data_IF_913354274840
#
_entry.id   IF_913354274840
#
_cell.length_a   1.000
_cell.length_b   1.000
_cell.length_c   1.000
_cell.angle_alpha   90.00
_cell.angle_beta   90.00
_cell.angle_gamma   90.00
#
_symmetry.space_group_name_H-M   'P 1'
#
loop_
_entity.id
_entity.type
_entity.pdbx_description
1 polymer ?
#
# COMPACT_ATOMS: atom_id res chain seq x y z
N UNK A 1 -14.12 -29.42 14.23
CA UNK A 1 -12.83 -29.84 14.41
C UNK A 1 -12.16 -28.91 14.76
N UNK A 2 -11.40 -28.74 15.67
CA UNK A 2 -10.50 -27.99 16.07
C UNK A 2 -9.25 -28.34 14.89
N UNK A 3 -8.53 -27.71 14.17
CA UNK A 3 -7.71 -27.61 12.71
C UNK A 3 -6.77 -27.57 13.87
N UNK A 4 -5.81 -28.49 14.38
CA UNK A 4 -4.82 -28.75 15.23
C UNK A 4 -3.71 -27.60 14.38
N UNK A 5 -3.39 -26.84 15.21
CA UNK A 5 -2.16 -26.30 14.55
C UNK A 5 -0.78 -26.65 14.78
N UNK A 6 -0.29 -26.48 13.64
CA UNK A 6 0.76 -27.20 13.04
C UNK A 6 1.62 -26.63 14.59
N UNK A 7 2.51 -27.67 14.85
CA UNK A 7 3.58 -27.69 15.90
C UNK A 7 4.71 -26.34 15.58
N UNK A 8 4.77 -25.17 16.40
CA UNK A 8 5.24 -23.90 15.79
C UNK A 8 7.16 -24.58 16.56
N UNK A 9 8.42 -23.93 15.43
CA UNK A 9 9.56 -24.24 15.84
C UNK A 9 10.12 -23.87 17.34
N UNK A 10 10.78 -24.42 17.87
CA UNK A 10 11.92 -23.96 19.10
C UNK A 10 12.19 -23.00 19.03
N UNK A 11 12.19 -22.27 20.11
CA UNK A 11 12.85 -20.36 19.98
C UNK A 11 14.41 -20.57 20.39
N UNK A 12 15.17 -20.09 19.96
CA UNK A 12 16.64 -19.72 19.93
C UNK A 12 17.02 -19.09 20.91
N UNK A 13 16.66 -18.15 21.36
CA UNK A 13 17.09 -16.96 21.69
C UNK A 13 16.70 -17.36 23.33
N UNK A 14 17.64 -16.57 24.07
CA UNK A 14 17.64 -17.14 25.65
C UNK A 14 16.74 -16.01 25.92
N UNK A 15 16.83 -14.46 25.71
CA UNK A 15 16.10 -13.46 26.10
C UNK A 15 14.73 -13.72 25.69
N UNK A 16 13.51 -13.58 26.54
CA UNK A 16 12.18 -13.59 26.31
C UNK A 16 11.95 -12.73 25.47
N UNK A 17 12.11 -11.21 25.38
CA UNK A 17 12.24 -10.05 24.37
C UNK A 17 12.66 -10.04 22.54
N UNK A 18 13.75 -11.46 22.70
CA UNK A 18 13.88 -11.68 21.72
C UNK A 18 13.22 -12.78 20.89
N UNK A 19 12.65 -13.37 21.73
CA UNK A 19 12.39 -14.67 21.27
C UNK A 19 10.78 -14.45 20.65
N UNK A 20 10.40 -12.96 21.61
CA UNK A 20 8.96 -12.56 20.71
C UNK A 20 9.59 -12.09 19.29
N UNK A 21 10.55 -11.18 19.59
CA UNK A 21 11.11 -11.00 18.15
C UNK A 21 10.90 -12.37 17.09
N UNK A 22 11.70 -13.12 17.60
CA UNK A 22 11.56 -13.95 16.66
C UNK A 22 10.69 -15.28 16.07
N UNK A 23 9.95 -15.22 17.30
CA UNK A 23 8.28 -16.10 16.74
C UNK A 23 7.48 -14.71 15.89
N UNK A 24 7.77 -13.45 15.96
CA UNK A 24 6.75 -12.24 15.22
C UNK A 24 7.59 -12.75 13.66
N UNK A 25 8.57 -12.69 13.46
CA UNK A 25 9.59 -12.46 12.48
C UNK A 25 9.16 -13.96 11.76
N UNK A 26 9.85 -15.41 12.20
CA UNK A 26 8.76 -16.11 11.86
C UNK A 26 7.60 -16.53 11.03
N UNK A 27 6.67 -15.71 11.72
CA UNK A 27 4.81 -15.55 11.21
C UNK A 27 5.09 -14.65 10.17
N UNK A 28 5.76 -13.68 9.96
CA UNK A 28 5.97 -12.59 9.05
C UNK A 28 5.16 -11.85 9.02
N UNK A 29 5.45 -11.11 10.17
CA UNK A 29 5.04 -9.97 10.30
C UNK A 29 5.65 -8.65 10.26
N UNK A 30 5.03 -7.41 9.58
CA UNK A 30 5.55 -5.90 9.93
C UNK A 30 6.50 -5.87 10.67
N UNK A 31 7.48 -5.22 10.76
CA UNK A 31 8.38 -4.03 11.78
C UNK A 31 7.57 -3.56 12.64
N UNK A 32 6.17 -2.79 12.27
CA UNK A 32 5.86 -1.92 13.26
C UNK A 32 4.81 -3.35 14.34
N UNK A 33 4.10 -4.21 13.47
CA UNK A 33 3.62 -5.46 14.37
C UNK A 33 5.13 -5.36 15.31
N UNK A 34 5.72 -5.95 15.06
CA UNK A 34 6.81 -6.32 15.84
C UNK A 34 7.21 -5.10 17.33
N UNK A 35 7.69 -3.82 16.94
CA UNK A 35 7.57 -2.84 17.44
C UNK A 35 6.92 -2.41 18.71
N UNK A 36 5.45 -3.11 18.42
CA UNK A 36 4.31 -2.62 18.92
C UNK A 36 4.02 -3.79 19.95
N UNK A 37 4.32 -4.98 19.78
CA UNK A 37 4.11 -6.33 20.64
C UNK A 37 5.39 -6.37 21.71
N UNK A 38 6.65 -5.57 21.29
CA UNK A 38 7.99 -5.81 22.06
C UNK A 38 7.36 -4.57 23.09
N UNK A 39 7.09 -3.49 22.67
CA UNK A 39 6.18 -2.09 23.43
C UNK A 39 5.55 -2.90 24.75
N UNK A 40 4.48 -3.31 24.68
CA UNK A 40 3.27 -3.64 24.95
C UNK A 40 3.99 -5.12 26.12
N UNK A 41 4.76 -5.76 26.05
CA UNK A 41 5.14 -7.07 26.58
C UNK A 41 6.36 -6.33 27.68
N UNK A 42 6.65 -5.83 26.63
CA UNK A 42 8.18 -4.57 27.86
C UNK A 42 7.21 -3.80 29.06
N UNK A 43 5.92 -3.18 28.74
CA UNK A 43 5.68 -2.69 29.70
C UNK A 43 4.84 -3.46 30.96
N UNK A 44 4.70 -4.59 30.22
CA UNK A 44 3.69 -5.91 30.81
C UNK A 44 4.92 -6.11 32.12
N UNK A 45 5.73 -6.50 31.74
CA UNK A 45 6.95 -7.43 32.45
C UNK A 45 7.44 -6.68 33.83
N UNK A 46 7.62 -4.42 32.96
CA UNK A 46 7.84 -4.01 34.00
C UNK A 46 6.76 -3.50 35.15
N UNK A 47 5.59 -3.48 34.45
CA UNK A 47 4.55 -3.50 35.44
C UNK A 47 4.46 -4.11 36.62
N UNK A 48 5.26 -5.50 36.15
CA UNK A 48 5.08 -6.65 37.44
C UNK A 48 6.51 -7.09 38.21
N UNK A 49 7.37 -5.77 38.25
CA UNK A 49 8.58 -5.75 38.88
C UNK A 49 9.83 -6.82 38.13
N UNK A 50 9.36 -6.73 36.66
CA UNK A 50 10.81 -7.91 35.80
C UNK A 50 10.13 -9.13 36.47
N UNK A 51 9.23 -9.44 36.65
CA UNK A 51 8.87 -10.74 36.87
C UNK A 51 8.99 -11.50 35.59
N UNK A 52 9.73 -13.44 35.70
CA UNK A 52 9.80 -14.01 34.36
C UNK A 52 8.12 -14.13 33.75
N UNK A 53 7.32 -13.85 32.63
CA UNK A 53 6.40 -13.82 32.53
C UNK A 53 5.57 -15.15 32.11
N UNK A 54 6.36 -15.87 31.97
CA UNK A 54 5.84 -17.58 32.38
C UNK A 54 5.46 -17.92 33.66
N UNK A 55 5.75 -17.18 34.91
CA UNK A 55 5.18 -17.17 36.09
C UNK A 55 4.02 -16.49 36.43
N UNK A 56 3.68 -15.64 35.49
CA UNK A 56 2.64 -14.61 35.68
C UNK A 56 1.43 -15.48 34.68
N UNK A 57 -0.10 -15.45 35.55
CA UNK A 57 -1.20 -15.90 34.58
C UNK A 57 -2.29 -14.45 34.27
N UNK A 58 -3.43 -15.01 35.15
CA UNK A 58 -4.70 -14.24 34.78
C UNK A 58 -4.66 -13.04 35.64
N UNK A 59 -4.84 -13.59 36.66
CA UNK A 59 -4.60 -12.37 37.76
C UNK A 59 -3.64 -11.32 37.13
N UNK A 60 -2.66 -11.33 36.54
CA UNK A 60 -1.63 -10.85 36.58
C UNK A 60 -1.80 -9.73 35.11
N UNK A 61 -2.66 -10.39 34.34
CA UNK A 61 -2.71 -9.83 32.42
C UNK A 61 -3.99 -8.69 33.28
N UNK A 62 -5.11 -9.30 33.66
CA UNK A 62 -6.02 -8.60 34.18
C UNK A 62 -6.08 -7.43 35.02
N UNK A 63 -4.71 -7.41 35.86
CA UNK A 63 -4.22 -6.32 36.66
C UNK A 63 -3.99 -5.14 35.74
N UNK A 64 -3.01 -5.63 34.57
CA UNK A 64 -2.05 -4.74 34.39
C UNK A 64 -3.15 -4.37 33.00
N UNK A 65 -4.29 -4.79 32.67
CA UNK A 65 -5.61 -4.27 31.68
C UNK A 65 -6.03 -3.00 32.46
N UNK A 66 -6.47 -3.47 33.39
CA UNK A 66 -7.46 -2.95 34.28
C UNK A 66 -6.74 -1.62 34.41
N UNK A 67 -4.95 -1.77 34.87
CA UNK A 67 -4.40 -0.92 35.27
C UNK A 67 -4.23 0.27 34.00
N UNK A 68 -4.17 -0.12 32.80
CA UNK A 68 -4.22 0.39 31.61
C UNK A 68 -5.63 1.45 31.16
N UNK A 69 -6.84 1.01 31.76
CA UNK A 69 -7.97 1.14 31.68
C UNK A 69 -8.24 2.24 32.68
N UNK A 70 -7.46 1.94 34.00
CA UNK A 70 -8.55 2.89 35.41
C UNK A 70 -7.30 4.28 35.32
N UNK A 71 -5.71 3.92 35.66
CA UNK A 71 -5.09 4.62 35.86
C UNK A 71 -4.38 5.30 35.08
N UNK A 72 -4.28 4.71 33.98
CA UNK A 72 -3.58 5.30 32.62
C UNK A 72 -4.37 5.61 31.14
N UNK A 73 -6.25 5.41 31.86
CA UNK A 73 -7.00 6.01 31.10
C UNK A 73 -6.89 5.88 29.59
N UNK A 74 -6.36 4.98 29.04
CA UNK A 74 -5.97 3.97 27.81
C UNK A 74 -7.39 4.22 26.71
N UNK A 75 -7.51 4.76 25.39
CA UNK A 75 -8.51 4.20 24.66
C UNK A 75 -8.55 2.98 24.01
N UNK A 76 -9.75 2.65 24.04
CA UNK A 76 -10.12 1.17 23.83
C UNK A 76 -9.23 0.38 22.58
N UNK A 77 -9.00 1.54 21.77
CA UNK A 77 -7.93 0.60 20.60
C UNK A 77 -6.74 0.39 21.25
N UNK A 78 -6.23 1.50 21.97
CA UNK A 78 -4.92 0.94 22.60
C UNK A 78 -4.96 0.16 23.89
N UNK A 79 -5.70 -0.42 24.41
CA UNK A 79 -6.59 -1.38 25.54
C UNK A 79 -6.29 -2.63 24.25
N UNK A 80 -6.74 -2.91 23.23
CA UNK A 80 -7.01 -3.89 22.94
C UNK A 80 -5.61 -4.20 21.39
N UNK A 81 -4.84 -2.97 21.00
CA UNK A 81 -3.38 -3.57 20.86
C UNK A 81 -2.31 -4.52 22.10
N UNK A 82 -2.86 -3.97 23.36
CA UNK A 82 -2.19 -4.53 24.25
C UNK A 82 -2.47 -5.57 24.54
N UNK A 83 -3.71 -6.14 24.59
CA UNK A 83 -4.62 -7.10 24.66
C UNK A 83 -3.86 -7.98 23.69
N UNK A 84 -4.10 -7.76 22.66
CA UNK A 84 -3.21 -8.71 21.26
C UNK A 84 -2.09 -9.06 21.33
N UNK A 85 -0.91 -8.05 21.73
CA UNK A 85 0.38 -8.18 22.03
C UNK A 85 0.30 -9.67 22.94
N UNK A 86 -0.35 -9.26 24.25
CA UNK A 86 -0.29 -10.36 25.06
C UNK A 86 -0.59 -11.53 25.02
N UNK A 87 -2.02 -11.71 23.74
CA UNK A 87 -2.64 -13.16 23.13
C UNK A 87 -1.64 -13.59 22.59
N UNK A 88 -0.82 -12.87 21.81
CA UNK A 88 0.14 -13.41 21.14
C UNK A 88 1.23 -13.82 21.88
N UNK A 89 1.94 -13.38 22.57
CA UNK A 89 3.25 -13.64 23.49
C UNK A 89 2.97 -14.98 24.48
N UNK A 90 1.76 -14.86 24.82
CA UNK A 90 1.44 -16.22 25.86
C UNK A 90 1.02 -17.35 24.36
N UNK A 91 0.37 -17.46 23.78
CA UNK A 91 -0.30 -18.25 22.76
C UNK A 91 0.37 -18.85 21.38
N UNK A 92 1.36 -17.57 21.17
CA UNK A 92 2.56 -18.33 20.36
C UNK A 92 4.14 -17.98 20.52
N UNK A 93 4.51 -17.48 21.76
CA UNK A 93 5.68 -17.54 22.37
C UNK A 93 6.34 -18.64 23.64
N UNK A 94 5.50 -18.26 24.53
CA UNK A 94 4.93 -19.22 25.50
C UNK A 94 4.64 -20.50 25.26
N UNK A 95 3.70 -20.80 24.19
CA UNK A 95 3.12 -21.57 23.59
C UNK A 95 2.13 -22.12 25.11
N UNK A 96 1.47 -21.20 25.70
CA UNK A 96 0.51 -21.34 27.30
C UNK A 96 -0.57 -21.28 26.76
N UNK A 97 -1.78 -22.32 26.64
CA UNK A 97 -3.10 -22.51 26.79
C UNK A 97 -3.80 -21.56 27.59
N UNK A 98 -4.15 -20.48 27.27
CA UNK A 98 -5.15 -19.51 28.24
C UNK A 98 -6.77 -19.49 27.29
N UNK A 99 -7.19 -20.50 28.18
CA UNK A 99 -8.58 -20.37 27.49
C UNK A 99 -9.57 -19.11 28.24
N UNK A 100 -8.69 -18.68 29.45
CA UNK A 100 -9.95 -17.52 29.87
C UNK A 100 -9.73 -16.32 29.65
N UNK A 101 -7.97 -16.61 28.36
CA UNK A 101 -8.08 -14.78 28.00
C UNK A 101 -8.60 -14.56 26.76
N UNK A 102 -9.23 -15.59 26.18
CA UNK A 102 -10.36 -15.45 25.57
C UNK A 102 -11.91 -14.70 26.06
N UNK A 103 -11.69 -15.00 27.06
CA UNK A 103 -13.09 -14.25 28.30
C UNK A 103 -12.80 -13.27 28.54
N UNK A 104 -11.73 -12.24 28.27
CA UNK A 104 -11.41 -10.93 28.95
C UNK A 104 -12.06 -10.09 27.83
N UNK A 105 -13.48 -9.44 28.62
CA UNK A 105 -13.93 -8.37 27.82
C UNK A 105 -13.66 -7.99 26.72
N UNK A 106 -13.26 -7.99 25.59
CA UNK A 106 -12.55 -6.99 24.59
C UNK A 106 -13.71 -5.46 24.64
N UNK A 107 -13.18 -4.82 24.71
CA UNK A 107 -13.66 -3.33 24.82
C UNK A 107 -14.21 -3.05 23.33
N UNK A 108 -15.37 -2.40 23.04
CA UNK A 108 -15.90 -2.36 21.52
C UNK A 108 -15.35 -0.71 21.13
N UNK A 109 -14.92 -1.22 20.26
CA UNK A 109 -14.55 0.32 20.02
C UNK A 109 -15.66 0.92 19.59
N UNK A 110 -15.74 2.77 19.71
CA UNK A 110 -16.83 3.21 19.15
C UNK A 110 -16.86 3.50 17.47
N UNK A 111 -17.57 3.11 16.71
CA UNK A 111 -17.08 3.87 15.52
C UNK A 111 -17.20 4.80 15.21
N UNK A 112 -16.29 5.89 14.94
CA UNK A 112 -15.91 7.26 14.70
C UNK A 112 -16.54 7.55 12.75
N UNK A 113 -17.60 8.67 12.63
CA UNK A 113 -17.51 8.72 11.59
C UNK A 113 -16.10 9.30 10.67
N UNK A 114 -16.06 8.98 9.56
CA UNK A 114 -14.52 9.79 8.53
C UNK A 114 -14.89 10.83 8.80
N UNK A 115 -13.76 11.95 8.79
CA UNK A 115 -13.94 13.23 8.24
C UNK A 115 -13.86 12.91 7.14
N UNK A 116 -13.80 14.40 6.16
CA UNK A 116 -13.45 14.36 4.56
C UNK A 116 -13.64 16.24 4.80
N UNK A 117 -12.78 15.87 3.90
CA UNK A 117 -12.63 17.53 3.12
C UNK A 117 -13.43 18.14 2.11
N UNK A 118 -13.72 19.16 1.65
CA UNK A 118 -14.43 19.96 0.74
C UNK A 118 -12.88 19.88 -0.33
N UNK A 119 -13.46 20.05 -1.59
CA UNK A 119 -12.48 20.61 -2.34
C UNK A 119 -11.38 21.29 -2.09
N UNK A 120 -12.45 22.87 -2.06
CA UNK A 120 -11.88 24.14 -1.43
C UNK A 120 -10.96 23.67 -0.06
N UNK A 121 -11.26 23.16 0.95
CA UNK A 121 -10.50 22.92 2.12
C UNK A 121 -8.97 22.38 2.00
N UNK A 122 -9.40 21.67 0.78
CA UNK A 122 -7.64 20.28 0.06
C UNK A 122 -7.18 21.55 -0.72
N UNK A 123 -7.73 22.18 -1.14
CA UNK A 123 -6.98 23.39 -2.13
C UNK A 123 -6.04 24.39 -1.11
N UNK A 124 -6.67 24.99 0.07
CA UNK A 124 -6.27 25.64 0.48
C UNK A 124 -5.17 24.84 1.58
N UNK A 125 -5.41 23.58 2.19
CA UNK A 125 -4.44 22.54 2.64
C UNK A 125 -2.76 22.46 1.69
N UNK A 126 -3.18 22.21 0.36
CA UNK A 126 -1.80 21.94 -0.47
C UNK A 126 -1.29 23.12 -0.96
N UNK A 127 -2.31 24.41 -0.24
CA UNK A 127 -0.99 25.73 -0.63
C UNK A 127 -0.09 25.97 0.22
N UNK A 128 -0.44 25.66 1.34
CA UNK A 128 0.36 25.52 2.59
C UNK A 128 1.70 24.23 2.31
N UNK A 129 1.42 23.32 1.73
CA UNK A 129 2.50 22.83 1.43
C UNK A 129 3.81 22.81 0.26
N UNK A 130 5.20 22.77 0.91
CA UNK A 130 6.03 23.12 -0.45
C UNK A 130 6.71 21.81 -0.73
N UNK A 131 7.54 21.97 -1.64
CA UNK A 131 8.03 21.04 -2.24
C UNK A 131 7.80 19.42 -2.43
N UNK A 132 8.68 18.54 -2.24
CA UNK A 132 8.13 17.22 -2.16
C UNK A 132 6.83 16.66 -1.35
N UNK A 133 6.54 17.68 0.05
CA UNK A 133 5.46 17.08 0.65
C UNK A 133 3.86 16.96 -0.17
N UNK A 134 4.14 18.98 -0.75
CA UNK A 134 2.79 19.00 -1.79
C UNK A 134 2.64 18.14 -2.44
N UNK A 135 3.58 17.50 -3.73
CA UNK A 135 3.43 16.55 -4.51
C UNK A 135 3.18 14.98 -4.02
N UNK A 136 3.53 14.80 -2.73
CA UNK A 136 3.01 13.66 -2.22
C UNK A 136 1.97 14.26 -1.50
N UNK A 137 1.12 14.90 -1.28
CA UNK A 137 0.18 14.83 -0.62
C UNK A 137 -1.25 15.27 -1.77
N UNK A 138 -0.71 15.80 -3.23
CA UNK A 138 -1.30 15.42 -4.19
C UNK A 138 -1.72 13.91 -5.03
N UNK A 139 -0.60 13.74 -4.46
CA UNK A 139 -0.15 12.07 -4.65
C UNK A 139 -1.11 11.44 -4.03
N UNK A 140 -1.31 11.06 -3.01
CA UNK A 140 -2.30 10.85 -1.82
C UNK A 140 -3.72 11.21 -2.04
N UNK A 141 -4.22 12.23 -2.44
CA UNK A 141 -5.23 13.00 -2.90
C UNK A 141 -5.77 12.63 -4.28
N UNK A 142 -4.89 12.55 -5.16
CA UNK A 142 -5.54 12.03 -6.70
C UNK A 142 -4.98 10.51 -7.15
N UNK A 143 -5.06 9.89 -5.81
CA UNK A 143 -4.82 8.07 -6.39
C UNK A 143 -5.15 7.37 -4.89
N UNK A 144 -5.47 7.86 -4.27
CA UNK A 144 -6.33 7.33 -2.94
C UNK A 144 -5.70 6.45 -2.09
N UNK A 145 -4.57 6.32 -2.51
CA UNK A 145 -3.54 5.38 -1.82
C UNK A 145 -2.86 5.65 -0.48
N UNK A 146 -2.56 4.90 0.75
CA UNK A 146 -2.41 4.86 2.00
C UNK A 146 -0.94 5.39 1.97
N UNK A 147 -0.39 6.06 3.17
CA UNK A 147 0.42 6.89 3.08
C UNK A 147 1.51 5.91 2.96
N UNK A 148 1.83 4.43 3.95
CA UNK A 148 2.83 3.65 3.45
C UNK A 148 3.26 3.29 2.06
N UNK A 149 1.90 3.17 1.18
CA UNK A 149 2.18 2.66 0.20
C UNK A 149 2.48 3.65 -1.04
N UNK A 150 2.64 5.32 -0.78
CA UNK A 150 3.05 6.54 -1.41
C UNK A 150 4.00 6.27 -0.96
N UNK A 151 4.88 6.17 0.21
CA UNK A 151 6.25 6.53 0.80
C UNK A 151 6.97 5.19 0.02
N UNK A 152 6.67 4.10 0.49
CA UNK A 152 7.15 2.96 -0.45
C UNK A 152 7.11 3.09 -1.54
N UNK A 153 6.48 4.07 -2.34
CA UNK A 153 6.75 3.91 -4.21
C UNK A 153 8.80 3.86 -4.64
N UNK A 154 8.93 2.77 -5.75
CA UNK A 154 9.64 2.73 -6.61
C UNK A 154 9.74 3.38 -7.25
N UNK A 155 11.33 4.04 -8.22
CA UNK A 155 10.87 4.31 -9.45
C UNK A 155 10.38 3.23 -10.63
N UNK A 156 10.60 2.06 -10.17
CA UNK A 156 9.85 1.23 -11.35
C UNK A 156 8.45 1.37 -11.14
N UNK A 157 7.57 1.64 -10.08
CA UNK A 157 6.55 1.51 -9.56
C UNK A 157 5.53 2.56 -10.40
N UNK A 158 5.87 3.53 -11.04
CA UNK A 158 5.52 4.59 -12.32
C UNK A 158 5.95 4.62 -13.22
N UNK A 159 4.62 4.15 -13.76
CA UNK A 159 4.12 4.16 -15.42
C UNK A 159 3.93 5.04 -15.95
N UNK A 160 4.76 6.08 -17.01
CA UNK A 160 4.55 7.22 -17.02
C UNK A 160 3.76 7.25 -18.94
N UNK A 161 4.40 6.10 -19.23
CA UNK A 161 3.78 6.00 -20.54
C UNK A 161 2.14 5.45 -20.66
N UNK A 162 2.03 4.43 -19.76
CA UNK A 162 0.47 3.77 -19.18
C UNK A 162 -0.61 4.77 -18.32
N UNK A 163 0.34 5.56 -17.74
CA UNK A 163 0.07 6.30 -16.95
C UNK A 163 -1.18 5.63 -15.67
N UNK A 164 0.60 5.00 -15.14
CA UNK A 164 -0.37 4.23 -14.02
C UNK A 164 0.76 3.65 -13.00
N UNK A 165 0.21 3.46 -11.29
CA UNK A 165 1.21 3.56 -10.56
C UNK A 165 0.91 2.13 -10.13
N UNK A 166 2.24 1.16 -10.10
CA UNK A 166 1.73 0.21 -9.13
C UNK A 166 2.06 -0.07 -7.97
N UNK A 167 1.47 -0.02 -6.83
CA UNK A 167 1.35 -0.14 -5.20
C UNK A 167 1.52 -2.02 -5.75
N UNK A 168 2.65 -2.40 -4.68
CA UNK A 168 3.02 -3.78 -4.58
C UNK A 168 3.24 -3.85 -2.88
N UNK A 169 2.58 -5.22 -2.68
CA UNK A 169 2.39 -5.27 -1.45
C UNK A 169 1.05 -5.27 -0.69
N UNK A 170 -0.18 -4.47 -1.48
CA UNK A 170 -1.38 -3.67 -0.75
C UNK A 170 -2.14 -4.73 0.21
N UNK A 171 -2.88 -4.35 0.76
CA UNK A 171 -3.73 -5.20 2.10
C UNK A 171 -3.87 -6.81 2.02
N UNK A 172 -3.09 -7.43 2.15
CA UNK A 172 -3.26 -9.03 2.00
C UNK A 172 -2.30 -9.16 0.73
N UNK A 173 -0.87 -8.75 0.57
CA UNK A 173 -0.17 -8.84 -0.25
C UNK A 173 -0.43 -9.21 -1.65
N UNK A 174 -1.09 -8.29 -2.08
CA UNK A 174 -1.72 -8.12 -3.53
C UNK A 174 -1.47 -6.83 -3.93
N UNK A 175 -0.67 -7.28 -5.55
CA UNK A 175 -0.34 -5.67 -5.99
C UNK A 175 -1.95 -5.08 -6.67
N UNK A 176 -2.05 -3.82 -6.72
CA UNK A 176 -3.06 -3.24 -7.37
C UNK A 176 -2.46 -2.03 -8.37
N UNK A 177 -2.75 -1.83 -9.42
CA UNK A 177 -2.78 -0.90 -10.39
C UNK A 177 -3.71 0.38 -9.80
N UNK A 178 -3.04 1.40 -10.00
CA UNK A 178 -3.80 2.72 -9.93
C UNK A 178 -3.57 3.97 -11.00
N UNK A 179 -4.83 4.54 -11.60
CA UNK A 179 -4.47 5.60 -12.29
C UNK A 179 -3.22 6.50 -11.95
N UNK A 180 -2.44 7.24 -12.88
CA UNK A 180 -1.76 8.33 -12.38
C UNK A 180 -1.82 9.66 -13.00
N UNK A 181 -2.20 10.79 -12.19
CA UNK A 181 -2.90 11.52 -12.72
C UNK A 181 -1.86 12.77 -13.74
N UNK A 182 -2.22 12.46 -14.99
CA UNK A 182 -1.42 13.60 -15.77
C UNK A 182 -0.85 14.73 -15.35
N UNK A 183 -2.07 15.63 -14.93
CA UNK A 183 -1.77 16.96 -13.76
C UNK A 183 0.12 16.68 -12.83
N UNK A 184 -0.12 15.45 -12.31
CA UNK A 184 1.23 15.42 -11.44
C UNK A 184 2.02 14.70 -12.27
N UNK A 185 1.96 14.32 -13.61
CA UNK A 185 3.24 13.53 -14.38
C UNK A 185 4.81 14.51 -14.47
N UNK A 186 4.44 15.63 -14.52
CA UNK A 186 5.66 16.55 -15.03
C UNK A 186 6.62 16.72 -13.89
N UNK A 187 5.55 17.15 -12.37
CA UNK A 187 6.39 17.14 -10.92
C UNK A 187 6.59 16.37 -10.70
N UNK A 188 6.32 14.92 -10.93
CA UNK A 188 6.85 13.25 -10.62
C UNK A 188 8.08 13.01 -11.50
N UNK A 189 8.14 13.62 -12.68
CA UNK A 189 9.47 13.49 -13.28
C UNK A 189 10.41 14.55 -13.06
N UNK A 190 10.31 15.48 -12.26
CA UNK A 190 10.94 16.39 -11.67
C UNK A 190 11.72 16.07 -10.07
N UNK A 191 10.71 15.73 -9.28
CA UNK A 191 10.79 14.56 -8.62
C UNK A 191 11.88 13.14 -8.44
N UNK A 192 11.54 12.26 -9.74
CA UNK A 192 12.32 11.48 -9.93
C UNK A 192 13.79 12.16 -9.83
N UNK A 193 13.85 12.89 -10.96
CA UNK A 193 14.91 14.41 -11.07
C UNK A 193 16.42 14.32 -10.00
N UNK A 194 15.13 14.35 -9.02
CA UNK A 194 16.05 15.14 -7.76
C UNK A 194 16.26 13.76 -6.75
N UNK A 195 15.57 12.43 -6.82
CA UNK A 195 16.11 11.40 -6.74
C UNK A 195 17.10 10.80 -7.00
N UNK A 196 16.82 10.94 -8.43
CA UNK A 196 18.05 9.89 -9.48
C UNK A 196 19.70 11.19 -8.91
N UNK A 197 19.76 12.74 -8.57
CA UNK A 197 20.26 13.06 -7.84
C UNK A 197 21.16 12.16 -6.79
N UNK A 198 20.63 12.56 -5.74
CA UNK A 198 20.59 11.17 -4.44
C UNK A 198 21.18 9.79 -4.85
N UNK A 199 20.62 8.99 -5.82
CA UNK A 199 21.29 7.71 -5.64
C UNK A 199 22.62 7.97 -6.67
N UNK A 200 22.73 8.60 -7.76
CA UNK A 200 24.26 8.94 -8.72
C UNK A 200 25.23 9.24 -6.86
N UNK A 201 24.70 10.17 -6.11
CA UNK A 201 25.86 10.14 -4.91
C UNK A 201 26.12 9.33 -3.79
N UNK A 202 24.70 8.36 -4.04
CA UNK A 202 25.20 7.40 -3.09
C UNK A 202 25.97 6.22 -4.06
N UNK A 203 25.58 6.24 -4.95
CA UNK A 203 26.96 5.18 -5.40
C UNK A 203 28.20 5.83 -5.55
N UNK A 204 28.47 7.10 -6.35
CA UNK A 204 29.81 7.82 -6.06
C UNK A 204 30.78 7.49 -4.73
N UNK A 205 29.80 7.35 -3.29
CA UNK A 205 30.32 7.24 -1.83
C UNK A 205 30.50 5.37 -1.94
N UNK A 206 30.31 4.74 -2.99
CA UNK A 206 29.91 3.41 -2.44
C UNK A 206 29.03 2.89 -1.32
N UNK A 207 27.91 3.32 -1.08
CA UNK A 207 26.77 3.90 -0.21
C UNK A 207 25.98 2.02 -0.19
N UNK A 208 25.87 1.30 0.67
CA UNK A 208 25.04 0.48 0.65
C UNK A 208 23.56 0.62 0.11
N UNK A 209 23.26 -0.04 -0.71
CA UNK A 209 22.05 0.33 -1.64
C UNK A 209 20.55 0.03 -0.84
N UNK A 210 19.35 1.06 -1.49
CA UNK A 210 18.23 0.86 -0.14
C UNK A 210 17.87 -0.50 0.01
N UNK A 211 16.91 -0.22 0.55
CA UNK A 211 16.56 -1.80 1.52
C UNK A 211 15.51 -2.52 0.41
N UNK A 212 15.80 -3.85 0.62
CA UNK A 212 15.04 -4.89 -0.48
C UNK A 212 13.97 -5.78 0.20
N UNK A 213 12.82 -5.90 -0.71
CA UNK A 213 11.83 -6.68 0.85
C UNK A 213 12.41 -7.91 0.76
N UNK A 214 12.15 -8.75 1.95
CA UNK A 214 12.30 -9.98 2.23
C UNK A 214 13.48 -11.00 1.69
N UNK A 215 13.56 -11.98 1.57
CA UNK A 215 14.68 -12.60 0.49
C UNK A 215 15.29 -11.71 -0.53
N UNK A 216 15.02 -10.88 -1.18
CA UNK A 216 15.00 -10.39 -2.66
C UNK A 216 17.04 -10.06 -2.70
N UNK A 217 17.24 -9.69 -1.81
CA UNK A 217 18.51 -8.83 -1.77
C UNK A 217 19.41 -10.10 -1.59
N UNK A 218 19.09 -11.56 -1.33
CA UNK A 218 19.97 -12.23 -1.52
C UNK A 218 19.92 -13.11 -2.70
N UNK A 219 18.66 -12.96 -3.84
CA UNK A 219 18.59 -13.59 -5.20
C UNK A 219 18.83 -12.59 -5.86
N UNK A 220 19.11 -11.11 -5.59
CA UNK A 220 19.67 -9.93 -6.58
C UNK A 220 20.53 -9.05 -5.26
N UNK A 221 21.69 -9.55 -5.30
CA UNK A 221 22.69 -8.58 -4.40
C UNK A 221 22.56 -7.43 -4.93
N UNK A 222 22.60 -6.98 -6.31
CA UNK A 222 22.36 -5.72 -6.63
C UNK A 222 21.38 -4.79 -7.02
N UNK A 223 20.48 -5.34 -6.98
CA UNK A 223 18.98 -4.69 -6.97
C UNK A 223 18.86 -3.63 -6.18
N UNK A 224 19.25 -3.56 -4.99
CA UNK A 224 19.17 -2.11 -4.18
C UNK A 224 20.28 -1.22 -4.70
N UNK A 225 21.05 -1.52 -5.46
CA UNK A 225 22.16 -0.38 -6.16
C UNK A 225 21.19 0.15 -7.01
N UNK A 226 20.31 -0.57 -7.73
CA UNK A 226 19.91 -0.45 -9.73
C UNK A 226 18.81 0.92 -8.93
N UNK A 227 18.61 1.34 -10.16
CA UNK A 227 17.73 2.88 -10.25
C UNK A 227 16.49 2.32 -10.04
N UNK A 228 15.94 1.52 -10.93
CA UNK A 228 14.00 0.79 -10.61
C UNK A 228 13.71 0.59 -9.14
N UNK A 229 15.01 0.16 -7.96
CA UNK A 229 14.32 0.00 -6.71
C UNK A 229 14.29 1.03 -5.85
N UNK A 230 14.97 2.16 -6.29
CA UNK A 230 15.40 3.74 -5.88
C UNK A 230 14.05 4.00 -5.08
N UNK A 231 14.32 4.71 -4.12
CA UNK A 231 12.40 5.57 -3.36
C UNK A 231 12.36 6.66 -4.42
N UNK A 232 11.28 6.87 -4.73
CA UNK A 232 10.20 7.93 -5.16
C UNK A 232 10.68 8.82 -4.68
N UNK A 233 10.42 9.34 -3.03
CA UNK A 233 10.32 10.31 -1.94
C UNK A 233 11.72 9.74 -1.32
N UNK A 234 12.80 9.97 -1.85
CA UNK A 234 14.00 9.19 -0.59
C UNK A 234 14.36 10.37 0.12
N UNK A 235 14.76 9.64 1.62
CA UNK A 235 14.84 11.15 2.78
C UNK A 235 16.15 11.34 2.15
N UNK A 236 16.86 12.51 2.92
CA UNK A 236 17.73 13.79 2.57
C UNK A 236 19.05 12.52 3.29
N UNK A 237 18.62 11.90 4.47
CA UNK A 237 19.87 11.92 5.45
C UNK A 237 19.89 9.88 4.89
N UNK A 238 20.38 9.61 5.55
CA UNK A 238 20.90 7.85 6.03
C UNK A 238 20.24 7.12 7.39
N UNK A 239 19.56 5.76 7.57
CA UNK A 239 19.17 5.51 8.29
C UNK A 239 19.73 4.39 8.65
N UNK A 240 19.58 3.84 9.48
CA UNK A 240 20.11 2.67 10.04
C UNK A 240 18.78 1.63 9.82
N UNK A 241 18.91 0.55 9.18
CA UNK A 241 17.80 -0.28 8.97
C UNK A 241 17.79 -1.18 10.48
N UNK A 242 16.55 -1.02 11.18
CA UNK A 242 16.62 -1.67 12.44
C UNK A 242 16.74 -3.39 12.25
N UNK A 243 16.18 -3.63 11.58
CA UNK A 243 16.33 -5.22 10.83
C UNK A 243 18.06 -6.01 10.82
N UNK A 244 18.59 -5.34 9.99
CA UNK A 244 19.82 -5.49 9.31
C UNK A 244 20.92 -5.20 9.93
N UNK A 245 20.65 -3.75 10.55
CA UNK A 245 21.62 -2.72 10.96
C UNK A 245 22.41 -2.16 9.69
N UNK A 246 22.33 -2.63 8.75
CA UNK A 246 22.75 -1.77 7.78
C UNK A 246 22.46 -0.16 7.44
N UNK A 247 23.08 0.82 7.31
CA UNK A 247 23.01 2.07 6.96
C UNK A 247 22.92 2.37 5.65
N UNK A 248 21.56 2.90 5.27
CA UNK A 248 21.28 2.71 3.86
C UNK A 248 20.16 3.68 3.62
N UNK A 249 20.19 4.75 2.85
CA UNK A 249 18.99 5.69 2.23
C UNK A 249 17.47 4.94 2.29
N UNK A 250 16.85 5.62 3.27
CA UNK A 250 15.50 4.88 3.56
C UNK A 250 14.22 5.96 2.44
N UNK A 251 12.97 5.26 2.65
CA UNK A 251 12.36 6.68 1.66
C UNK A 251 11.76 7.87 2.74
N UNK A 252 11.07 9.15 2.36
CA UNK A 252 10.91 9.88 3.53
C UNK A 252 9.91 8.99 4.86
N UNK A 253 10.23 9.90 6.19
CA UNK A 253 9.51 9.33 7.33
C UNK A 253 8.21 9.45 7.40
N UNK A 254 6.97 8.77 7.93
CA UNK A 254 5.78 8.59 7.53
C UNK A 254 5.42 10.35 8.95
N UNK A 255 6.15 10.72 9.67
CA UNK A 255 6.48 11.39 11.16
C UNK A 255 6.48 12.93 10.06
N UNK A 256 7.55 12.85 9.63
CA UNK A 256 8.40 14.19 8.70
C UNK A 256 6.90 14.42 8.02
N UNK A 257 6.22 13.94 7.33
CA UNK A 257 4.96 14.24 6.29
C UNK A 257 3.78 14.37 7.20
N UNK A 258 3.56 13.91 8.39
CA UNK A 258 2.48 13.97 9.14
C UNK A 258 2.38 15.33 9.88
N UNK A 259 4.23 15.88 10.08
CA UNK A 259 3.96 17.03 10.61
C UNK A 259 4.10 18.20 10.09
N UNK A 260 4.55 18.25 8.50
CA UNK A 260 4.04 19.23 7.94
C UNK A 260 2.99 19.49 7.57
N UNK A 261 1.85 18.37 7.36
CA UNK A 261 0.10 18.10 7.30
C UNK A 261 -0.19 19.25 7.91
N UNK A 262 0.12 18.35 9.42
CA UNK A 262 -0.49 19.09 10.52
C UNK A 262 -0.63 20.41 10.28
N UNK A 263 0.55 21.37 10.06
CA UNK A 263 1.07 22.40 10.06
C UNK A 263 0.46 23.36 8.91
N UNK A 264 0.44 22.57 8.06
CA UNK A 264 -0.81 23.27 6.57
C UNK A 264 -2.51 23.37 6.77
N UNK A 265 -3.02 22.02 7.42
CA UNK A 265 -4.41 21.87 7.90
C UNK A 265 -4.44 23.40 8.69
N UNK A 266 -3.31 23.21 9.83
CA UNK A 266 -3.68 24.82 10.89
C UNK A 266 -3.51 26.01 10.25
N UNK A 267 -2.72 26.22 9.06
CA UNK A 267 -2.47 27.37 8.89
C UNK A 267 -3.80 27.41 7.45
N UNK A 268 -4.11 26.82 6.96
CA UNK A 268 -5.26 26.56 6.36
C UNK A 268 -6.77 27.50 6.54
N UNK A 269 -6.48 27.33 8.37
CA UNK A 269 -7.64 27.43 8.91
C UNK A 269 -8.41 26.69 9.10
N UNK A 270 -8.20 25.13 9.16
CA UNK A 270 -9.34 24.00 8.98
C UNK A 270 -9.77 23.66 10.44
N UNK A 271 -10.73 23.39 10.77
CA UNK A 271 -10.95 23.32 12.11
C UNK A 271 -11.55 21.23 12.23
N UNK A 272 -11.44 21.10 10.86
CA UNK A 272 -11.72 19.87 11.41
C UNK A 272 -10.39 18.74 11.41
N UNK A 273 -10.37 17.87 12.07
CA UNK A 273 -9.03 16.90 12.76
C UNK A 273 -8.62 16.30 11.42
N UNK A 274 -8.23 17.02 10.33
CA UNK A 274 -7.45 16.42 8.99
C UNK A 274 -6.04 15.60 9.30
N UNK A 275 -6.59 14.53 8.85
CA UNK A 275 -4.57 13.89 9.04
C UNK A 275 -4.65 13.58 7.47
N UNK A 276 -3.20 13.09 7.10
CA UNK A 276 -2.93 12.55 5.21
C UNK A 276 -4.16 11.55 4.89
N UNK A 277 -4.92 10.47 5.53
CA UNK A 277 -5.63 9.98 5.75
C UNK A 277 -7.37 10.27 5.28
N UNK A 278 -7.09 11.58 5.93
CA UNK A 278 -8.28 12.17 5.40
C UNK A 278 -8.01 13.26 3.81
N UNK A 279 -7.13 13.00 3.66
CA UNK A 279 -7.12 13.01 1.83
C UNK A 279 -7.97 11.51 1.11
N UNK A 280 -7.15 10.71 1.12
CA UNK A 280 -8.00 9.23 1.23
C UNK A 280 -9.56 9.09 1.26
N UNK A 281 -9.78 9.59 2.39
CA UNK A 281 -11.31 9.76 2.75
C UNK A 281 -12.28 10.32 1.53
N UNK A 282 -11.39 11.83 1.70
CA UNK A 282 -12.22 12.98 0.42
C UNK A 282 -12.05 12.58 -0.76
N UNK A 283 -11.00 11.79 -1.54
CA UNK A 283 -10.96 11.40 -2.58
C UNK A 283 -11.98 10.47 -2.85
N UNK A 284 -11.91 9.25 -2.26
CA UNK A 284 -13.07 7.96 -2.22
C UNK A 284 -14.88 8.73 -2.24
N UNK A 285 -15.06 9.92 -1.16
CA UNK A 285 -15.85 10.98 -1.41
C UNK A 285 -16.00 11.36 -2.27
N UNK A 286 -14.76 12.26 -3.28
CA UNK A 286 -15.48 12.56 -4.16
C UNK A 286 -15.72 11.91 -5.63
N UNK A 287 -14.75 10.55 -5.14
CA UNK A 287 -15.33 9.99 -6.61
C UNK A 287 -16.68 9.15 -6.88
N UNK A 288 -17.60 9.34 -5.24
CA UNK A 288 -18.89 8.54 -5.02
C UNK A 288 -19.63 9.98 -5.66
N UNK A 289 -19.53 11.07 -5.52
CA UNK A 289 -20.21 12.50 -5.75
C UNK A 289 -20.20 12.38 -7.34
N UNK A 290 -19.17 12.40 -7.88
CA UNK A 290 -19.07 12.01 -8.86
C UNK A 290 -19.55 10.79 -10.16
N UNK A 291 -20.42 10.12 -9.40
CA UNK A 291 -21.45 9.07 -9.98
C UNK A 291 -20.60 8.08 -10.04
N UNK A 292 -19.06 7.81 -9.30
CA UNK A 292 -18.86 6.43 -9.67
C UNK A 292 -19.36 5.57 -8.62
N UNK A 293 -19.13 3.80 -9.08
CA UNK A 293 -19.85 2.82 -8.22
C UNK A 293 -19.12 2.52 -7.19
N UNK A 294 -19.82 1.99 -6.19
CA UNK A 294 -19.20 1.86 -4.81
C UNK A 294 -17.76 0.60 -4.68
N UNK A 295 -18.01 -0.38 -5.78
CA UNK A 295 -17.49 -1.67 -6.14
C UNK A 295 -16.06 -0.71 -6.93
N UNK A 296 -16.29 -0.35 -7.36
CA UNK A 296 -14.48 0.72 -8.37
C UNK A 296 -14.21 1.59 -7.05
N UNK A 297 -14.91 2.01 -6.82
CA UNK A 297 -14.57 2.99 -5.52
C UNK A 297 -13.07 1.87 -4.44
N UNK A 298 -13.96 0.71 -3.91
CA UNK A 298 -13.30 -0.36 -3.06
C UNK A 298 -11.98 -0.88 -3.68
N UNK A 299 -12.31 -1.39 -4.93
CA UNK A 299 -11.23 -1.77 -5.90
C UNK A 299 -9.63 -0.97 -5.95
N UNK A 300 -9.58 0.20 -6.04
CA UNK A 300 -9.11 1.54 -6.21
C UNK A 300 -8.35 1.50 -5.16
N UNK A 301 -9.11 1.80 -3.93
CA UNK A 301 -8.69 1.60 -2.47
C UNK A 301 -7.74 0.41 -2.19
N UNK A 302 -8.26 -0.92 -2.78
CA UNK A 302 -7.68 -2.11 -2.08
C UNK A 302 -8.17 -2.31 -1.11
N UNK A 303 -9.70 -2.66 -0.77
CA UNK A 303 -10.49 -2.85 0.91
C UNK A 303 -10.87 -4.36 0.06
N UNK A 304 -9.62 -4.94 0.64
CA UNK A 304 -10.45 -6.63 0.95
C UNK A 304 -11.45 -7.06 1.35
N UNK A 305 -12.80 -6.79 0.83
CA UNK A 305 -13.74 -7.69 0.89
C UNK A 305 -14.82 -7.03 -0.42
N UNK A 306 -14.11 -7.44 -1.51
CA UNK A 306 -15.01 -8.37 -2.86
C UNK A 306 -13.63 -8.63 -2.73
N UNK A 307 -13.58 -10.02 -3.57
CA UNK A 307 -12.39 -10.88 -4.15
C UNK A 307 -12.44 -10.42 -5.83
N UNK A 308 -11.35 -9.95 -5.73
CA UNK A 308 -10.93 -10.27 -7.57
C UNK A 308 -10.92 -9.66 -8.69
N UNK A 309 -10.31 -8.74 -9.08
CA UNK A 309 -9.91 -8.02 -10.09
C UNK A 309 -11.05 -8.13 -11.34
N UNK A 310 -11.50 -6.90 -11.89
CA UNK A 310 -11.10 -6.81 -13.24
C UNK A 310 -10.47 -5.74 -13.40
N UNK A 311 -8.82 -6.32 -14.74
CA UNK A 311 -8.63 -4.80 -15.31
C UNK A 311 -8.98 -3.94 -15.09
N UNK A 312 -8.22 -2.69 -15.01
CA UNK A 312 -8.44 -1.22 -15.94
C UNK A 312 -8.93 -1.25 -17.05
N UNK A 313 -10.24 -1.06 -17.31
CA UNK A 313 -10.33 -1.15 -18.35
C UNK A 313 -10.32 0.42 -18.82
N UNK A 314 -9.33 0.43 -19.85
CA UNK A 314 -9.02 1.35 -20.50
C UNK A 314 -10.38 2.16 -21.25
N UNK A 315 -11.78 2.72 -20.97
CA UNK A 315 -13.00 2.92 -21.13
C UNK A 315 -13.23 4.12 -19.89
N UNK A 316 -12.73 3.91 -18.81
CA UNK A 316 -13.22 5.15 -18.05
C UNK A 316 -12.14 5.96 -17.46
N UNK A 317 -11.21 6.52 -18.50
CA UNK A 317 -10.18 7.71 -17.85
C UNK A 317 -10.79 8.61 -17.82
N UNK A 318 -10.52 9.18 -16.25
CA UNK A 318 -11.21 10.37 -16.24
C UNK A 318 -11.14 10.76 -14.87
N UNK A 319 -11.73 9.89 -13.83
CA UNK A 319 -12.15 10.05 -12.20
C UNK A 319 -11.22 10.51 -11.48
N UNK A 320 -9.87 10.19 -11.53
CA UNK A 320 -8.71 10.40 -11.09
C UNK A 320 -8.16 11.68 -11.10
N UNK A 321 -8.12 11.97 -12.31
CA UNK A 321 -8.13 13.33 -13.02
C UNK A 321 -8.52 14.42 -12.91
N UNK A 322 -10.08 13.84 -12.81
CA UNK A 322 -11.21 15.19 -12.67
C UNK A 322 -11.20 15.55 -11.39
N UNK A 323 -10.97 14.57 -10.59
CA UNK A 323 -11.49 15.38 -9.27
C UNK A 323 -9.91 16.28 -9.04
N UNK A 324 -8.35 16.09 -9.26
CA UNK A 324 -7.22 16.67 -9.12
C UNK A 324 -7.60 17.71 -10.34
N UNK A 325 -7.76 17.62 -11.48
CA UNK A 325 -7.90 18.50 -12.27
C UNK A 325 -9.25 20.19 -12.31
N UNK A 326 -10.49 19.15 -11.54
CA UNK A 326 -11.10 20.00 -11.36
C UNK A 326 -11.00 20.99 -9.72
N UNK A 327 -10.17 20.68 -9.31
CA UNK A 327 -9.65 21.41 -7.89
C UNK A 327 -8.27 22.17 -8.26
N UNK A 328 -7.74 21.80 -9.32
CA UNK A 328 -5.98 22.65 -10.01
C UNK A 328 -7.12 24.04 -10.99
N UNK A 329 -8.37 24.31 -11.66
CA UNK A 329 -9.03 24.79 -12.49
C UNK A 329 -8.28 24.35 -13.81
N UNK A 330 -8.19 23.30 -14.19
CA UNK A 330 -7.58 22.57 -15.41
C UNK A 330 -8.95 22.09 -15.92
N UNK A 331 -9.89 22.60 -16.44
CA UNK A 331 -10.59 22.57 -17.11
C UNK A 331 -10.80 20.88 -17.92
N UNK A 332 -12.02 20.21 -17.78
CA UNK A 332 -11.99 18.84 -18.47
C UNK A 332 -10.90 18.88 -19.52
N UNK A 333 -9.59 18.59 -20.17
CA UNK A 333 -9.30 18.04 -21.72
C UNK A 333 -10.38 17.80 -22.17
N UNK A 334 -10.76 18.60 -23.44
CA UNK A 334 -11.79 18.30 -24.52
C UNK A 334 -11.69 16.85 -24.56
N UNK A 335 -12.78 16.01 -24.08
CA UNK A 335 -12.56 14.31 -24.77
C UNK A 335 -13.90 14.18 -26.02
N UNK A 336 -13.90 15.93 -26.63
CA UNK A 336 -14.82 15.46 -27.75
C UNK A 336 -14.49 15.75 -28.96
N UNK A 337 -12.83 15.00 -28.88
CA UNK A 337 -11.97 15.25 -30.55
C UNK A 337 -11.45 13.85 -31.08
N UNK A 338 -11.92 12.94 -30.32
CA UNK A 338 -12.00 11.15 -30.63
C UNK A 338 -12.83 10.65 -31.01
N UNK A 339 -14.27 11.03 -31.14
CA UNK A 339 -15.32 10.18 -31.56
C UNK A 339 -16.22 10.46 -33.14
N UNK A 340 -14.94 10.79 -33.83
CA UNK A 340 -15.15 11.31 -35.07
C UNK A 340 -14.55 10.92 -35.85
N UNK A 341 -14.55 9.17 -36.03
CA UNK A 341 -13.31 8.40 -37.50
C UNK A 341 -14.19 7.21 -36.72
N UNK A 342 -15.32 6.44 -36.75
CA UNK A 342 -15.75 5.13 -36.93
C UNK A 342 -17.01 5.20 -36.88
N UNK A 343 -17.56 4.89 -38.08
CA UNK A 343 -18.85 4.85 -38.50
C UNK A 343 -18.52 3.78 -39.47
N UNK A 344 -19.29 2.77 -38.99
CA UNK A 344 -19.33 1.41 -39.87
C UNK A 344 -21.08 1.90 -40.95
N UNK A 345 -20.15 1.75 -42.22
CA UNK A 345 -21.37 1.68 -43.05
C UNK A 345 -22.05 0.68 -43.33
N UNK A 346 -23.55 0.73 -43.21
CA UNK A 346 -24.18 -0.28 -43.26
C UNK A 346 -24.89 0.08 -44.64
N UNK A 347 -24.57 -0.36 -45.90
CA UNK A 347 -25.59 -0.50 -46.73
C UNK A 347 -25.84 -1.73 -46.92
N UNK A 348 -27.41 -2.04 -47.04
CA UNK A 348 -28.42 -2.34 -47.31
C UNK A 348 -28.63 -2.19 -48.77
N UNK A 349 -27.97 -3.15 -49.97
CA UNK A 349 -28.51 -3.30 -50.94
C UNK A 349 -29.92 -4.37 -51.35
N UNK A 350 -31.05 -4.53 -51.79
CA UNK A 350 -32.03 -5.34 -52.13
C UNK A 350 -31.41 -5.97 -53.26
N UNK A 351 -31.34 -7.23 -53.35
CA UNK A 351 -32.08 -8.22 -54.32
C UNK A 351 -32.08 -7.63 -55.43
N UNK A 352 -32.18 -7.96 -56.79
CA UNK A 352 -33.15 -8.37 -58.26
C UNK A 352 -31.99 -9.34 -58.91
N UNK A 353 -32.83 -9.79 -60.24
CA UNK A 353 -32.22 -11.18 -60.42
C UNK A 353 -32.00 -11.10 -61.80
N UNK A 354 -31.30 -12.64 -62.28
CA UNK A 354 -31.52 -13.13 -62.94
C UNK A 354 -29.87 -14.05 -63.20
N UNK A 355 -29.28 -15.37 -63.30
CA UNK A 355 -29.74 -16.16 -64.22
C UNK A 355 -28.78 -16.58 -64.99
N UNK A 356 -28.68 -17.77 -64.74
CA UNK A 356 -27.14 -18.55 -65.52
C UNK A 356 -26.26 -18.46 -65.56
N UNK A 357 -25.23 -19.38 -65.61
CA UNK A 357 -23.76 -20.05 -66.52
C UNK A 357 -22.79 -20.81 -65.95
N UNK A 358 -22.97 -21.52 -66.06
CA UNK A 358 -21.80 -22.65 -66.41
C UNK A 358 -20.21 -22.33 -65.28
N UNK A 359 -19.94 -24.19 -64.70
CA UNK A 359 -18.99 -24.44 -64.40
C UNK A 359 -18.33 -24.71 -65.76
N UNK A 360 -16.80 -25.78 -65.00
CA UNK A 360 -15.98 -25.83 -64.20
C UNK A 360 -14.63 -25.26 -64.75
N UNK A 361 -13.21 -25.12 -63.78
CA UNK A 361 -12.10 -26.17 -63.56
C UNK A 361 -11.23 -25.74 -62.37
N UNK A 362 -10.68 -27.23 -61.90
CA UNK A 362 -9.41 -27.45 -61.28
C UNK A 362 -8.22 -26.33 -61.04
N UNK A 363 -7.42 -26.44 -59.86
CA UNK A 363 -6.48 -26.85 -60.18
C UNK A 363 -5.68 -26.81 -59.03
N UNK A 364 -5.06 -27.92 -58.32
CA UNK A 364 -3.89 -28.07 -57.57
C UNK A 364 -2.89 -27.49 -57.13
N UNK A 365 -2.38 -26.89 -56.23
CA UNK A 365 -1.11 -26.99 -55.64
C UNK A 365 -0.91 -26.84 -54.01
N UNK A 366 -0.18 -27.82 -53.54
CA UNK A 366 0.63 -28.00 -52.17
C UNK A 366 1.46 -26.58 -51.72
N UNK A 367 1.65 -26.36 -50.40
CA UNK A 367 2.76 -25.95 -49.52
C UNK A 367 2.76 -25.71 -48.22
N UNK A 368 3.28 -26.10 -47.22
CA UNK A 368 4.07 -26.28 -45.89
C UNK A 368 3.51 -25.38 -44.79
N UNK A 369 3.10 -26.29 -44.00
CA UNK A 369 3.31 -26.16 -42.78
C UNK A 369 4.31 -26.14 -41.68
N UNK A 370 4.84 -25.19 -41.31
CA UNK A 370 6.12 -25.19 -40.11
C UNK A 370 5.43 -25.55 -38.68
N UNK A 371 5.84 -26.09 -37.94
CA UNK A 371 5.83 -26.20 -36.84
C UNK A 371 6.77 -25.99 -35.53
N UNK A 372 6.57 -25.13 -34.92
CA UNK A 372 7.44 -24.82 -33.78
C UNK A 372 7.24 -25.88 -32.53
N UNK A 373 8.46 -26.72 -31.89
CA UNK A 373 9.13 -27.48 -31.46
C UNK A 373 9.39 -26.61 -29.89
N UNK A 374 9.04 -27.09 -28.79
CA UNK A 374 9.70 -26.73 -27.51
C UNK A 374 10.92 -27.62 -26.89
N UNK A 375 11.84 -26.95 -26.49
CA UNK A 375 12.86 -27.77 -25.79
C UNK A 375 12.65 -28.27 -24.54
N UNK A 376 13.04 -29.59 -23.94
CA UNK A 376 13.03 -30.01 -23.14
C UNK A 376 14.36 -29.62 -22.04
N UNK A 377 14.03 -29.96 -20.84
CA UNK A 377 15.13 -29.40 -19.88
C UNK A 377 15.68 -30.84 -19.07
N UNK A 378 16.86 -31.43 -19.04
CA UNK A 378 17.16 -32.56 -18.28
C UNK A 378 17.44 -32.36 -16.83
N UNK A 379 17.12 -33.00 -15.75
CA UNK A 379 17.15 -33.18 -14.89
C UNK A 379 19.31 -33.84 -14.67
N UNK A 380 20.31 -33.34 -14.06
CA UNK A 380 20.95 -33.83 -12.79
C UNK A 380 21.24 -33.28 -11.72
#
# INVERSE_FOLDING_TARGET
MKTATAPLPPLRSVKVLDQLRERIRYLHYSLRTEQAYVHWVRAFIRFHGVRHPATLGSSEVEAFLSWLANERKVSVSTHRQALAALLFFYGKVLCTDLPWLQEIGRPRPSRRLPVVLTPDEVVRILGFLEGEHRLFAQLLYGTGMRISEGLQLRVKDLDFDHGTIIVREGKGSKDRALMLPESLAPSLREQLSRARAWWLKDQAEGRSGVALPDALERKYPRAGHSWPWFWVFAQHTHSTDPRSGVVRRHHMYDQTFQRAFKRAVEQAGITKPATPHTLRHSFATALLRSGYDIRTVQDLLGHSDVSTTPALRRGTAGGGAVALNSLLGLGPADTTKLEAHNEPQNRKKEHDQLAHGTAPRNYDLTGHAVHWQRPRIRRK
#
